data_IF_357626306804
#
_entry.id   IF_357626306804
#
_cell.length_a   1.000
_cell.length_b   1.000
_cell.length_c   1.000
_cell.angle_alpha   90.00
_cell.angle_beta   90.00
_cell.angle_gamma   90.00
#
_symmetry.space_group_name_H-M   'P 1'
#
loop_
_entity.id
_entity.type
_entity.pdbx_description
1 polymer ?
#
# COMPACT_ATOMS: atom_id res chain seq x y z
N UNK A 1 -8.23 3.38 -14.35
CA UNK A 1 -9.20 3.14 -14.02
C UNK A 1 -9.50 4.14 -13.21
N UNK A 2 -10.81 4.32 -12.78
CA UNK A 2 -11.17 5.00 -11.69
C UNK A 2 -11.92 4.58 -10.71
N UNK A 3 -10.89 3.91 -10.08
CA UNK A 3 -11.08 3.39 -8.59
C UNK A 3 -11.61 3.86 -7.40
N UNK A 4 -12.03 3.85 -6.38
CA UNK A 4 -12.70 4.28 -5.50
C UNK A 4 -12.82 4.11 -3.94
N UNK A 5 -12.09 4.36 -3.05
CA UNK A 5 -11.73 3.78 -1.83
C UNK A 5 -12.61 5.02 -1.00
N UNK A 6 -13.20 4.33 0.45
CA UNK A 6 -13.47 5.09 1.70
C UNK A 6 -12.38 4.56 2.80
N UNK A 7 -12.44 5.89 3.40
CA UNK A 7 -11.41 6.01 4.64
C UNK A 7 -12.50 5.17 5.79
N UNK A 8 -11.87 4.06 6.23
CA UNK A 8 -12.79 3.06 7.24
C UNK A 8 -11.51 3.40 8.48
N UNK A 9 -10.33 4.05 8.75
CA UNK A 9 -9.38 4.25 9.65
C UNK A 9 -8.22 5.50 9.17
N UNK A 10 -8.37 6.69 10.24
CA UNK A 10 -7.38 7.56 10.28
C UNK A 10 -7.34 8.22 11.41
N UNK A 11 -6.37 7.95 12.19
CA UNK A 11 -5.38 8.66 13.24
C UNK A 11 -4.26 8.75 12.55
N UNK A 12 -4.10 10.03 12.44
CA UNK A 12 -2.82 11.09 12.49
C UNK A 12 -1.68 10.08 13.23
N UNK A 13 -0.82 9.88 12.54
CA UNK A 13 0.64 9.24 12.83
C UNK A 13 0.70 8.35 13.31
N UNK A 14 -0.29 7.35 13.32
CA UNK A 14 -0.83 6.05 13.85
C UNK A 14 -1.11 4.95 12.42
N UNK A 15 -2.28 5.82 12.47
CA UNK A 15 -2.41 4.21 11.62
C UNK A 15 -4.13 4.96 10.27
N UNK A 16 -3.57 4.72 9.35
CA UNK A 16 -4.87 4.82 7.88
C UNK A 16 -5.28 4.01 7.20
N UNK A 17 -6.59 3.67 7.31
CA UNK A 17 -6.64 2.44 6.29
C UNK A 17 -7.76 2.85 5.07
N UNK A 18 -7.86 1.96 4.19
CA UNK A 18 -8.64 2.22 2.89
C UNK A 18 -9.75 1.10 2.56
N UNK A 19 -11.08 1.64 2.16
CA UNK A 19 -11.57 0.04 1.43
C UNK A 19 -12.45 0.17 0.43
N UNK A 20 -11.63 -0.72 -0.60
CA UNK A 20 -11.94 -0.72 -1.75
C UNK A 20 -13.65 -0.96 -2.11
N UNK A 21 -14.43 0.58 -2.40
CA UNK A 21 -15.45 0.16 -2.68
C UNK A 21 -16.37 0.71 -4.23
N UNK A 22 -14.81 0.62 -5.23
CA UNK A 22 -15.47 0.67 -6.54
C UNK A 22 -13.73 0.21 -7.08
N UNK A 23 -13.41 -1.09 -7.48
CA UNK A 23 -12.43 -1.73 -8.11
C UNK A 23 -12.60 -3.02 -8.71
N UNK A 24 -11.72 -3.54 -9.60
CA UNK A 24 -11.94 -4.63 -10.24
C UNK A 24 -12.21 -5.88 -9.28
N UNK A 25 -13.24 -7.03 -9.85
CA UNK A 25 -13.64 -7.42 -9.29
C UNK A 25 -12.81 -8.82 -7.67
N UNK A 26 -11.93 -8.90 -7.97
CA UNK A 26 -10.81 -9.01 -6.81
C UNK A 26 -10.72 -8.14 -5.94
N UNK A 27 -10.45 -7.15 -6.39
CA UNK A 27 -9.97 -5.86 -5.47
C UNK A 27 -11.39 -5.32 -4.45
N UNK A 28 -12.41 -5.71 -5.08
CA UNK A 28 -13.54 -4.70 -4.69
C UNK A 28 -13.96 -5.70 -2.94
N UNK A 29 -14.07 -4.80 -1.95
CA UNK A 29 -14.01 -4.55 -0.67
C UNK A 29 -12.86 -5.26 -0.46
N UNK A 30 -11.96 -5.52 -0.51
CA UNK A 30 -10.44 -5.62 0.05
C UNK A 30 -9.58 -4.22 0.60
N UNK A 31 -9.46 -4.32 1.49
CA UNK A 31 -8.48 -2.78 2.57
C UNK A 31 -7.36 -2.94 2.59
N UNK A 32 -6.59 -2.07 2.17
CA UNK A 32 -5.42 -1.01 1.82
C UNK A 32 -5.20 -0.48 3.35
N UNK A 33 -4.19 -0.68 4.16
CA UNK A 33 -3.55 0.20 5.46
C UNK A 33 -2.61 0.16 5.90
N UNK A 34 -1.61 0.69 6.64
CA UNK A 34 -0.99 1.07 7.63
C UNK A 34 -0.99 1.62 8.76
N UNK A 35 0.36 0.88 9.24
CA UNK A 35 0.39 0.99 10.81
C UNK A 35 1.47 1.65 10.78
N UNK A 36 1.88 2.96 11.71
CA UNK A 36 2.94 3.65 11.75
C UNK A 36 3.51 3.57 13.53
N UNK A 37 4.56 3.11 13.71
CA UNK A 37 4.80 3.00 15.07
C UNK A 37 6.74 3.99 15.23
N UNK A 38 6.90 4.23 16.27
CA UNK A 38 8.07 5.09 16.21
C UNK A 38 8.69 3.67 17.23
N UNK A 39 10.06 3.11 16.70
CA UNK A 39 11.24 2.49 17.11
C UNK A 39 12.25 2.93 17.11
N UNK A 40 13.14 3.04 18.41
CA UNK A 40 14.61 3.26 18.04
C UNK A 40 15.16 4.55 16.72
N UNK A 41 14.17 5.31 17.04
CA UNK A 41 14.69 6.98 16.23
C UNK A 41 14.24 7.02 14.93
N UNK A 42 13.27 5.74 14.43
CA UNK A 42 12.89 5.86 13.26
C UNK A 42 11.33 5.05 12.91
N UNK A 43 10.99 5.46 11.95
CA UNK A 43 9.50 4.73 11.94
C UNK A 43 8.98 3.63 11.40
N UNK A 44 8.87 2.51 11.91
CA UNK A 44 8.17 1.53 11.52
C UNK A 44 6.88 1.60 10.60
N UNK A 45 7.15 1.06 9.56
CA UNK A 45 5.70 0.77 8.71
C UNK A 45 5.18 -0.27 8.20
N UNK A 46 4.12 -0.72 8.72
CA UNK A 46 3.21 -2.14 8.68
C UNK A 46 2.25 -1.76 7.52
N UNK A 47 2.54 -2.39 6.87
CA UNK A 47 1.31 -2.23 5.69
C UNK A 47 0.92 -3.47 5.20
N UNK A 48 -0.53 -3.89 5.25
CA UNK A 48 -1.20 -4.58 4.94
C UNK A 48 -2.25 -4.64 4.14
N UNK A 49 -2.83 -5.72 3.14
CA UNK A 49 -3.90 -5.30 1.90
C UNK A 49 -4.41 -6.86 2.50
N UNK A 50 -5.88 -6.67 3.22
CA UNK A 50 -6.45 -7.85 3.36
C UNK A 50 -7.55 -8.04 2.94
N UNK A 51 -8.77 -9.25 2.97
CA UNK A 51 -10.05 -8.93 2.33
C UNK A 51 -10.17 -9.88 0.67
N UNK A 52 -9.01 -10.20 0.44
CA UNK A 52 -8.97 -10.77 -0.95
C UNK A 52 -9.72 -12.11 -1.04
N UNK A 53 -10.59 -12.48 -1.84
CA UNK A 53 -11.09 -13.39 -1.71
C UNK A 53 -10.72 -14.86 -1.82
N UNK A 54 -9.56 -15.00 -2.18
CA UNK A 54 -8.64 -16.32 -3.01
C UNK A 54 -6.96 -15.75 -3.02
N UNK A 55 -6.18 -16.77 -3.07
CA UNK A 55 -4.90 -16.87 -3.30
C UNK A 55 -5.05 -16.58 -5.11
N UNK A 56 -5.37 -15.69 -5.44
CA UNK A 56 -5.33 -15.47 -7.25
C UNK A 56 -4.03 -15.05 -7.79
N UNK A 57 -3.90 -15.20 -9.10
CA UNK A 57 -3.14 -14.03 -10.01
C UNK A 57 -3.19 -12.36 -9.51
N UNK A 58 -4.12 -11.84 -9.27
CA UNK A 58 -4.01 -10.52 -8.86
C UNK A 58 -3.71 -10.32 -7.51
N UNK A 59 -3.48 -11.01 -6.79
CA UNK A 59 -3.49 -11.07 -5.18
C UNK A 59 -1.63 -10.77 -5.14
N UNK A 60 -0.98 -11.98 -5.84
CA UNK A 60 0.33 -12.45 -6.10
C UNK A 60 1.17 -11.43 -6.46
N UNK A 61 0.65 -10.93 -7.35
CA UNK A 61 1.07 -9.41 -8.73
C UNK A 61 1.01 -8.15 -7.59
N UNK A 62 -0.04 -8.01 -7.05
CA UNK A 62 -0.63 -7.03 -5.73
C UNK A 62 0.63 -7.31 -4.61
N UNK A 63 0.92 -8.03 -3.89
CA UNK A 63 1.92 -8.30 -2.92
C UNK A 63 3.03 -7.96 -4.06
N UNK A 64 3.53 -8.28 -4.56
CA UNK A 64 5.13 -7.79 -5.50
C UNK A 64 5.23 -6.60 -5.43
N UNK A 65 3.82 -5.81 -6.65
CA UNK A 65 3.58 -4.20 -6.29
C UNK A 65 4.19 -3.90 -5.20
N UNK A 66 3.67 -3.94 -4.42
CA UNK A 66 3.49 -3.53 -2.68
C UNK A 66 5.00 -3.38 -2.11
N UNK A 67 5.74 -4.19 -2.50
CA UNK A 67 6.83 -4.19 -2.04
C UNK A 67 7.57 -3.28 -2.31
N UNK A 68 7.62 -3.39 -3.72
CA UNK A 68 8.10 -2.23 -4.73
C UNK A 68 7.93 -1.10 -3.90
N UNK A 69 6.28 -0.16 -4.21
CA UNK A 69 6.27 0.85 -3.90
C UNK A 69 6.67 1.22 -2.31
N UNK A 70 6.33 0.38 -1.23
CA UNK A 70 7.01 0.61 0.08
C UNK A 70 8.40 0.76 -0.37
N UNK A 71 9.30 0.39 -1.16
CA UNK A 71 11.24 0.47 -1.33
C UNK A 71 11.10 1.92 -1.82
N UNK A 72 10.49 2.37 -2.73
CA UNK A 72 10.11 3.60 -3.37
C UNK A 72 9.93 4.49 -2.71
N UNK A 73 8.71 4.67 -1.63
CA UNK A 73 8.88 5.77 -0.46
C UNK A 73 9.66 5.86 0.19
N UNK A 74 10.19 4.82 0.81
CA UNK A 74 11.39 4.88 1.55
C UNK A 74 12.86 5.69 1.01
N UNK A 75 12.95 5.43 -0.39
CA UNK A 75 14.04 6.29 -0.81
C UNK A 75 13.70 7.73 -0.95
N UNK A 76 12.15 7.93 -1.53
CA UNK A 76 11.90 9.27 -1.54
C UNK A 76 11.64 9.99 -0.37
N UNK A 77 11.70 9.31 0.61
CA UNK A 77 11.75 10.10 1.87
C UNK A 77 13.12 10.15 2.86
N UNK A 78 14.01 9.20 2.47
CA UNK A 78 15.38 9.30 3.20
C UNK A 78 16.35 10.07 1.81
N UNK A 79 16.08 10.05 1.06
CA UNK A 79 16.80 10.79 -0.11
C UNK A 79 16.58 11.78 -0.93
N UNK A 80 15.39 11.76 -1.23
CA UNK A 80 14.78 12.36 -2.38
C UNK A 80 14.01 12.58 -3.66
N UNK A 81 14.81 10.95 -3.98
CA UNK A 81 14.87 10.30 -5.25
C UNK A 81 13.43 10.27 -5.73
N UNK A 82 13.35 10.11 -6.81
CA UNK A 82 11.77 10.24 -7.89
C UNK A 82 11.63 9.51 -8.88
N UNK A 83 11.28 8.14 -8.76
CA UNK A 83 11.62 7.31 -10.16
C UNK A 83 10.54 7.17 -10.71
N UNK A 84 10.62 7.13 -11.85
CA UNK A 84 9.67 7.31 -13.52
C UNK A 84 8.66 5.82 -13.29
N UNK A 85 7.65 6.38 -13.67
CA UNK A 85 6.30 4.90 -13.91
C UNK A 85 6.94 3.78 -14.44
N UNK A 86 7.72 4.23 -15.52
CA UNK A 86 8.43 2.94 -16.13
C UNK A 86 9.06 2.37 -15.58
N UNK A 87 10.24 2.48 -14.75
CA UNK A 87 11.20 1.89 -14.27
C UNK A 87 10.81 1.50 -12.69
N UNK A 88 9.49 2.06 -12.34
CA UNK A 88 9.30 1.52 -10.80
C UNK A 88 9.51 0.04 -10.44
N UNK A 89 9.09 -1.06 -11.43
CA UNK A 89 9.23 -1.94 -11.24
C UNK A 89 10.65 -2.95 -11.71
N UNK A 90 11.67 -2.01 -12.24
CA UNK A 90 13.52 -2.38 -12.33
C UNK A 90 14.30 -1.93 -11.20
N UNK A 91 13.91 -1.36 -10.20
CA UNK A 91 14.84 -0.66 -9.52
C UNK A 91 14.80 -1.75 -7.96
#
# INVERSE_FOLDING_TARGET
>A
YDWRAVVTRCTPGREFELEMVRADKDWMSTRVGFLLEQTAGVTRVRFHHTGWPEVNEHYRISCFCWAMYLRLLKRNIETGEIVPYEQRLDV
#
